data_IF_731735443715
#
_entry.id   IF_731735443715
#
_cell.length_a   1.000
_cell.length_b   1.000
_cell.length_c   1.000
_cell.angle_alpha   90.00
_cell.angle_beta   90.00
_cell.angle_gamma   90.00
#
_symmetry.space_group_name_H-M   'P 1'
#
loop_
_entity.id
_entity.type
_entity.pdbx_description
1 polymer ?
#
# COMPACT_ATOMS: atom_id res chain seq x y z
N UNK A 1 -40.54 45.61 35.41
CA UNK A 1 -39.59 44.91 34.58
C UNK A 1 -38.66 43.83 35.73
N UNK A 2 -39.29 43.49 36.80
CA UNK A 2 -38.81 42.62 37.95
C UNK A 2 -39.82 41.34 37.76
N UNK A 3 -41.24 41.14 36.91
CA UNK A 3 -41.99 40.11 36.94
C UNK A 3 -41.70 39.16 35.57
N UNK A 4 -40.90 39.71 34.31
CA UNK A 4 -40.85 38.99 33.12
C UNK A 4 -39.71 38.28 33.41
N UNK A 5 -38.75 37.78 34.41
CA UNK A 5 -38.06 37.68 34.98
C UNK A 5 -38.33 36.22 35.61
N UNK A 6 -38.84 36.23 36.69
CA UNK A 6 -39.65 35.16 37.37
C UNK A 6 -40.37 34.13 36.52
N UNK A 7 -40.58 34.31 35.10
CA UNK A 7 -41.96 33.55 34.28
C UNK A 7 -40.11 32.84 33.60
N UNK A 8 -39.40 33.06 33.03
CA UNK A 8 -38.26 32.64 32.54
C UNK A 8 -38.05 31.26 33.46
N UNK A 9 -37.56 31.49 34.38
CA UNK A 9 -37.38 30.43 35.74
C UNK A 9 -38.35 29.49 35.90
N UNK A 10 -39.43 29.34 35.79
CA UNK A 10 -40.28 28.32 35.90
C UNK A 10 -40.74 27.81 34.50
N UNK A 11 -40.06 28.17 33.58
CA UNK A 11 -40.41 27.38 31.56
C UNK A 11 -39.26 26.33 32.19
N UNK A 12 -37.59 26.85 32.10
CA UNK A 12 -36.60 25.96 32.85
C UNK A 12 -36.62 24.74 33.32
N UNK A 13 -37.59 24.35 34.18
CA UNK A 13 -37.97 23.32 35.09
C UNK A 13 -39.05 22.54 34.42
N UNK A 14 -39.37 22.64 33.16
CA UNK A 14 -40.13 21.45 32.73
C UNK A 14 -40.04 20.79 31.90
N UNK A 15 -38.20 20.80 31.76
CA UNK A 15 -37.67 19.94 30.46
C UNK A 15 -36.65 19.01 30.95
N UNK A 16 -37.05 18.86 32.00
CA UNK A 16 -35.69 17.43 32.63
C UNK A 16 -37.08 16.03 32.16
N UNK A 17 -36.52 15.51 31.10
CA UNK A 17 -36.80 14.25 30.42
C UNK A 17 -36.34 13.45 31.83
N UNK A 18 -36.96 12.77 32.69
CA UNK A 18 -37.12 11.69 33.43
C UNK A 18 -36.70 10.17 31.93
N UNK A 19 -35.75 10.52 31.69
CA UNK A 19 -35.19 9.28 30.90
C UNK A 19 -34.48 8.18 31.92
N UNK A 20 -35.63 7.08 32.28
CA UNK A 20 -35.26 6.42 32.98
C UNK A 20 -34.37 4.88 32.61
N UNK A 21 -33.04 5.60 31.75
CA UNK A 21 -32.21 4.63 31.63
C UNK A 21 -32.13 3.46 32.59
N UNK A 22 -32.39 2.37 32.17
CA UNK A 22 -32.43 1.11 32.86
C UNK A 22 -30.89 1.09 33.27
N UNK A 23 -30.42 0.97 34.02
CA UNK A 23 -28.71 0.99 34.63
C UNK A 23 -28.41 -0.53 33.98
N UNK A 24 -28.85 -1.15 32.85
CA UNK A 24 -28.01 -2.20 32.47
C UNK A 24 -26.72 -2.58 32.55
N UNK A 25 -26.49 -3.16 33.81
CA UNK A 25 -24.85 -3.51 33.77
C UNK A 25 -24.42 -3.35 33.28
N UNK A 26 -23.11 -2.70 33.21
CA UNK A 26 -21.84 -2.92 32.69
C UNK A 26 -21.44 -4.36 32.49
N UNK A 27 -22.11 -5.32 31.62
CA UNK A 27 -21.66 -7.20 31.40
C UNK A 27 -19.82 -6.62 31.44
N UNK A 28 -19.00 -7.15 32.17
CA UNK A 28 -18.09 -7.47 32.23
C UNK A 28 -17.39 -7.76 30.70
N UNK A 29 -16.72 -7.22 30.02
CA UNK A 29 -16.34 -7.62 29.01
C UNK A 29 -15.18 -8.38 29.08
N UNK A 30 -15.17 -9.57 29.86
CA UNK A 30 -14.28 -10.52 29.66
C UNK A 30 -13.46 -10.46 28.78
N UNK A 31 -12.19 -9.35 28.79
CA UNK A 31 -11.18 -9.98 27.39
C UNK A 31 -10.50 -11.34 27.29
N UNK A 32 -11.15 -11.98 26.63
CA UNK A 32 -10.86 -13.12 25.67
C UNK A 32 -9.57 -12.91 25.65
N UNK A 33 -8.86 -13.50 26.61
CA UNK A 33 -7.50 -13.71 26.15
C UNK A 33 -7.03 -14.80 25.15
N UNK A 34 -6.82 -14.45 23.57
CA UNK A 34 -6.55 -15.22 22.63
C UNK A 34 -4.96 -15.65 23.42
N UNK A 35 -4.68 -16.82 23.60
CA UNK A 35 -3.60 -17.66 23.78
C UNK A 35 -2.58 -17.80 22.27
N UNK A 36 -3.87 -17.97 21.33
CA UNK A 36 -3.09 -18.09 20.13
C UNK A 36 -4.34 -17.62 18.81
N UNK A 37 -3.40 -17.24 17.89
CA UNK A 37 -3.80 -16.87 16.71
C UNK A 37 -3.84 -17.42 15.41
N UNK A 38 -4.89 -18.20 15.24
CA UNK A 38 -5.19 -19.32 13.85
C UNK A 38 -5.22 -18.07 12.31
N UNK A 39 -3.95 -18.51 12.26
CA UNK A 39 -4.08 -17.67 10.43
C UNK A 39 -4.83 -18.81 9.37
N UNK A 40 -6.20 -18.34 8.68
CA UNK A 40 -6.52 -19.11 7.40
C UNK A 40 -6.37 -18.19 6.63
N UNK A 41 -5.64 -18.53 5.11
CA UNK A 41 -5.78 -17.87 4.62
C UNK A 41 -6.93 -18.18 3.44
N UNK A 42 -7.36 -17.46 3.16
CA UNK A 42 -8.34 -16.99 2.19
C UNK A 42 -8.08 -17.83 0.25
N UNK A 43 -8.68 -17.72 -0.60
CA UNK A 43 -8.30 -18.16 -2.20
C UNK A 43 -7.55 -16.30 -2.09
N UNK A 44 -6.65 -16.80 -3.17
CA UNK A 44 -5.95 -15.54 -3.91
C UNK A 44 -7.09 -14.93 -5.08
N UNK A 45 -6.93 -14.20 -5.26
CA UNK A 45 -8.02 -12.91 -6.34
C UNK A 45 -6.52 -13.54 -7.51
N UNK A 46 -7.56 -14.42 -8.91
CA UNK A 46 -7.06 -14.22 -9.84
C UNK A 46 -6.04 -12.95 -10.42
N UNK A 47 -7.18 -11.97 -10.27
CA UNK A 47 -7.16 -10.87 -10.91
C UNK A 47 -5.96 -9.61 -10.71
N UNK A 48 -5.14 -10.60 -9.74
CA UNK A 48 -3.65 -9.73 -9.17
C UNK A 48 -2.47 -10.43 -9.54
N UNK A 49 -2.91 -10.86 -10.48
CA UNK A 49 -1.39 -11.78 -11.11
C UNK A 49 -0.96 -11.02 -12.29
N UNK A 50 0.79 -10.99 -11.77
CA UNK A 50 1.43 -10.21 -13.15
C UNK A 50 2.72 -11.72 -13.23
N UNK A 51 2.51 -11.77 -14.72
CA UNK A 51 3.87 -12.76 -15.00
C UNK A 51 4.09 -12.22 -16.60
N UNK A 52 5.23 -13.05 -16.77
CA UNK A 52 5.91 -12.91 -17.99
C UNK A 52 6.52 -14.25 -18.28
N UNK A 53 6.55 -14.54 -19.81
CA UNK A 53 6.59 -15.98 -20.53
C UNK A 53 8.61 -15.64 -20.27
N UNK A 54 9.00 -15.00 -21.00
CA UNK A 54 10.79 -14.71 -20.84
C UNK A 54 11.56 -14.73 -19.71
N UNK A 55 10.61 -13.42 -18.86
CA UNK A 55 11.50 -13.17 -17.64
C UNK A 55 11.01 -13.32 -16.56
N UNK A 56 11.61 -13.81 -15.72
CA UNK A 56 11.75 -13.53 -14.11
C UNK A 56 11.25 -12.40 -13.72
N UNK A 57 10.49 -12.28 -12.68
CA UNK A 57 9.61 -10.72 -11.86
C UNK A 57 10.00 -11.34 -10.63
N UNK A 58 10.35 -10.26 -9.45
CA UNK A 58 10.97 -10.22 -8.85
C UNK A 58 10.69 -8.59 -8.23
N UNK A 59 10.61 -8.14 -7.00
CA UNK A 59 10.27 -7.06 -5.80
C UNK A 59 9.30 -6.13 -6.31
N UNK A 60 8.23 -6.44 -7.25
CA UNK A 60 6.78 -5.66 -8.13
C UNK A 60 6.16 -5.57 -6.73
N UNK A 61 6.33 -5.02 -5.59
CA UNK A 61 5.67 -5.01 -5.02
C UNK A 61 5.27 -3.41 -4.49
N UNK A 62 5.99 -2.64 -5.06
CA UNK A 62 6.38 -1.23 -4.92
C UNK A 62 5.57 -0.43 -6.15
N UNK A 63 4.25 0.49 -5.55
CA UNK A 63 3.31 0.84 -6.31
C UNK A 63 3.28 2.51 -5.91
N UNK A 64 3.07 3.31 -6.69
CA UNK A 64 2.97 4.77 -6.68
C UNK A 64 1.44 5.10 -7.56
N UNK A 65 0.25 5.80 -6.93
CA UNK A 65 -0.60 6.74 -7.47
C UNK A 65 -0.17 7.59 -8.23
N UNK A 66 0.08 7.89 -10.27
CA UNK A 66 0.42 8.98 -10.75
C UNK A 66 -0.40 10.03 -10.95
N UNK A 67 0.01 10.84 -11.07
CA UNK A 67 -0.68 12.27 -10.99
C UNK A 67 -1.91 12.24 -12.64
N UNK A 68 -1.32 11.18 -13.08
CA UNK A 68 -2.15 10.73 -14.66
C UNK A 68 -3.34 9.97 -14.33
N UNK A 69 -3.44 9.40 -12.66
CA UNK A 69 -4.90 8.27 -12.38
C UNK A 69 -4.49 7.43 -12.36
N UNK A 70 -3.43 6.69 -12.61
CA UNK A 70 -2.69 5.38 -13.10
C UNK A 70 -1.96 4.89 -11.23
N UNK A 71 -1.92 3.98 -11.52
CA UNK A 71 -1.20 2.70 -10.42
C UNK A 71 0.10 2.69 -11.47
N UNK A 72 1.63 2.95 -11.09
CA UNK A 72 2.82 2.54 -11.46
C UNK A 72 3.59 2.07 -10.73
N UNK A 73 3.45 0.29 -11.27
CA UNK A 73 4.47 -0.47 -10.14
C UNK A 73 6.07 -0.91 -10.80
N UNK A 74 6.82 -0.62 -10.00
CA UNK A 74 8.21 -0.80 -10.24
C UNK A 74 8.37 -2.22 -9.75
N UNK A 75 9.36 -2.60 -10.25
CA UNK A 75 9.31 -4.69 -10.36
C UNK A 75 10.98 -4.85 -10.98
N UNK A 76 11.75 -5.70 -10.38
CA UNK A 76 12.53 -5.75 -10.73
C UNK A 76 12.46 -7.13 -11.76
N UNK A 77 13.08 -7.19 -13.42
CA UNK A 77 13.52 -8.51 -14.26
C UNK A 77 14.48 -8.28 -14.44
N UNK A 78 15.02 -9.49 -14.98
CA UNK A 78 15.87 -10.29 -15.25
C UNK A 78 15.37 -11.68 -16.61
N UNK A 79 16.07 -11.80 -17.74
CA UNK A 79 15.93 -13.04 -18.73
C UNK A 79 15.41 -14.87 -17.71
N UNK A 80 14.54 -15.13 -17.76
CA UNK A 80 13.97 -16.32 -17.27
C UNK A 80 15.33 -17.52 -17.49
N UNK A 81 15.65 -17.57 -19.13
CA UNK A 81 16.30 -18.73 -19.52
C UNK A 81 18.08 -19.06 -18.81
N UNK A 82 18.81 -17.72 -17.87
CA UNK A 82 19.41 -17.83 -17.31
C UNK A 82 19.33 -18.09 -15.50
N UNK A 83 18.24 -18.90 -15.23
CA UNK A 83 17.27 -19.15 -13.96
C UNK A 83 17.69 -17.55 -13.05
N UNK A 84 17.91 -17.80 -11.86
CA UNK A 84 18.18 -17.22 -10.89
C UNK A 84 19.31 -16.16 -10.91
N UNK A 85 19.60 -15.35 -11.76
CA UNK A 85 21.32 -15.03 -12.02
C UNK A 85 20.49 -13.55 -12.18
N UNK A 86 20.01 -12.72 -11.01
CA UNK A 86 19.47 -11.30 -10.77
C UNK A 86 20.50 -10.56 -11.12
N UNK A 87 21.51 -11.15 -10.19
CA UNK A 87 22.81 -10.12 -9.40
C UNK A 87 23.49 -9.46 -10.75
N UNK A 88 23.45 -10.04 -11.82
CA UNK A 88 24.29 -9.19 -13.16
C UNK A 88 23.44 -9.17 -14.40
N UNK A 89 21.79 -9.77 -14.26
CA UNK A 89 21.00 -8.87 -15.15
C UNK A 89 19.33 -8.89 -14.89
N UNK A 90 19.40 -8.01 -13.69
CA UNK A 90 18.36 -7.44 -13.26
C UNK A 90 18.50 -6.12 -13.78
N UNK A 91 17.13 -5.45 -14.29
CA UNK A 91 17.07 -4.43 -14.86
C UNK A 91 15.42 -3.85 -13.53
N UNK A 92 15.51 -2.57 -13.31
CA UNK A 92 14.06 -2.32 -13.05
C UNK A 92 12.96 -1.95 -13.64
N UNK A 93 11.87 -2.84 -13.84
CA UNK A 93 11.36 -2.40 -14.72
C UNK A 93 9.52 -1.62 -14.64
N UNK A 94 8.75 -0.93 -15.26
CA UNK A 94 7.76 0.09 -14.80
C UNK A 94 6.38 -0.93 -15.53
N UNK A 95 4.98 -1.06 -15.19
CA UNK A 95 3.63 -1.11 -15.37
C UNK A 95 3.39 -0.69 -14.92
N UNK A 96 1.76 0.05 -14.98
CA UNK A 96 0.54 0.32 -15.21
C UNK A 96 -0.41 -0.09 -15.04
N UNK A 97 -1.49 0.08 -14.28
CA UNK A 97 -2.83 -0.02 -13.96
C UNK A 97 -3.97 1.00 -13.33
N UNK A 98 -4.92 0.75 -14.18
CA UNK A 98 -6.33 1.77 -13.35
C UNK A 98 -6.23 1.28 -12.11
N UNK A 99 -6.26 -0.18 -11.56
CA UNK A 99 -6.01 -0.79 -10.15
C UNK A 99 -5.58 -0.64 -9.23
N UNK A 100 -4.87 -0.32 -7.93
CA UNK A 100 -4.39 -0.91 -7.07
C UNK A 100 -3.81 -2.39 -7.44
N UNK A 101 -4.91 -3.28 -7.91
CA UNK A 101 -5.13 -4.73 -7.81
C UNK A 101 -4.58 -5.08 -9.02
N UNK A 102 -4.28 -4.20 -10.11
CA UNK A 102 -4.16 -4.63 -11.54
C UNK A 102 -5.52 -4.83 -12.25
N UNK A 103 -5.27 -5.34 -13.41
CA UNK A 103 -4.33 -6.05 -13.87
C UNK A 103 -2.99 -4.93 -14.38
N UNK A 104 -1.89 -5.66 -14.42
CA UNK A 104 -0.48 -4.42 -14.50
C UNK A 104 -0.78 -5.07 -15.77
N UNK A 105 -0.24 -4.08 -16.96
CA UNK A 105 0.58 -4.01 -18.49
C UNK A 105 2.06 -3.51 -18.16
N UNK A 106 2.71 -3.98 -18.18
CA UNK A 106 4.48 -3.75 -18.85
C UNK A 106 4.46 -2.31 -19.41
N UNK A 107 4.49 -1.06 -19.02
CA UNK A 107 5.05 0.02 -19.95
C UNK A 107 6.23 0.26 -20.94
N UNK A 108 7.04 0.12 -19.43
CA UNK A 108 9.13 0.52 -20.24
C UNK A 108 9.81 0.14 -19.02
N UNK A 109 11.03 -0.02 -19.41
CA UNK A 109 12.36 -0.32 -18.22
C UNK A 109 12.42 1.26 -17.82
N UNK A 110 12.34 1.32 -16.02
CA UNK A 110 12.93 2.83 -15.85
C UNK A 110 14.18 2.77 -15.47
N UNK A 111 15.03 1.72 -15.37
CA UNK A 111 16.22 1.37 -15.37
C UNK A 111 16.91 0.34 -15.87
N UNK A 112 17.08 0.33 -17.20
CA UNK A 112 17.63 -0.37 -17.91
C UNK A 112 19.13 -0.85 -17.70
N UNK A 113 20.06 -1.63 -18.52
CA UNK A 113 21.10 -1.58 -18.18
C UNK A 113 22.04 -0.74 -18.53
N UNK A 114 22.95 0.15 -17.50
CA UNK A 114 23.22 1.74 -17.52
C UNK A 114 24.70 1.62 -18.27
N UNK A 115 25.13 0.53 -18.40
CA UNK A 115 26.91 0.46 -18.64
C UNK A 115 28.37 0.81 -17.35
N UNK A 116 28.99 0.89 -17.57
CA UNK A 116 30.35 0.58 -17.07
C UNK A 116 30.49 2.32 -16.39
N UNK A 117 30.18 3.49 -17.20
CA UNK A 117 30.18 4.72 -16.29
C UNK A 117 29.16 4.63 -15.09
N UNK A 118 28.47 4.00 -14.88
CA UNK A 118 27.36 3.68 -13.36
C UNK A 118 27.79 2.81 -12.20
N UNK A 119 27.98 3.19 -11.26
CA UNK A 119 28.16 2.42 -10.23
C UNK A 119 27.00 1.06 -9.68
N UNK A 120 25.91 1.13 -10.92
CA UNK A 120 24.63 0.28 -10.97
C UNK A 120 24.85 -0.21 -11.66
N UNK A 121 25.86 -0.05 -12.53
CA UNK A 121 26.04 -0.53 -14.19
C UNK A 121 25.43 -2.14 -14.88
N UNK A 122 25.86 -2.83 -14.22
CA UNK A 122 25.48 -3.95 -14.29
C UNK A 122 24.17 -4.47 -13.77
N UNK A 123 23.72 -4.07 -12.74
CA UNK A 123 22.30 -4.19 -12.07
C UNK A 123 21.27 -3.05 -11.31
N UNK A 124 20.54 -3.59 -11.77
CA UNK A 124 19.47 -2.37 -10.55
C UNK A 124 18.57 -3.47 -10.45
N UNK A 125 17.88 -3.45 -8.79
CA UNK A 125 17.25 -4.77 -8.36
C UNK A 125 16.52 -4.04 -6.71
N UNK A 126 15.61 -4.46 -6.48
CA UNK A 126 14.58 -4.53 -5.70
C UNK A 126 14.09 -3.13 -5.14
N UNK A 127 13.31 -2.68 -6.32
CA UNK A 127 12.53 -0.82 -6.23
C UNK A 127 11.79 -1.12 -5.39
N UNK A 128 12.08 0.63 -4.72
CA UNK A 128 11.00 0.83 -4.25
C UNK A 128 10.52 2.60 -4.24
N UNK A 129 9.79 2.60 -4.76
CA UNK A 129 9.03 4.14 -4.80
C UNK A 129 8.20 4.57 -4.00
N UNK A 130 8.56 5.93 -3.58
CA UNK A 130 7.61 6.71 -2.73
C UNK A 130 7.27 7.91 -3.39
N UNK A 131 6.25 8.83 -2.83
CA UNK A 131 5.74 9.88 -3.49
C UNK A 131 5.87 10.90 -2.12
N UNK A 132 6.54 11.95 -2.25
CA UNK A 132 6.83 12.98 -1.02
C UNK A 132 6.81 14.10 -1.78
N UNK A 133 6.12 15.49 -0.84
CA UNK A 133 6.24 16.66 -1.85
C UNK A 133 6.39 17.05 -3.11
N UNK A 134 5.46 16.32 -3.81
CA UNK A 134 5.55 16.19 -4.93
C UNK A 134 6.24 15.89 -6.11
N UNK A 135 7.46 14.96 -5.11
CA UNK A 135 8.08 14.25 -6.05
C UNK A 135 8.02 13.21 -6.00
N UNK A 136 8.51 12.21 -6.92
CA UNK A 136 9.08 10.55 -6.57
C UNK A 136 10.36 10.19 -6.44
N UNK A 137 10.33 9.61 -5.51
CA UNK A 137 11.92 8.75 -5.07
C UNK A 137 11.61 7.50 -5.37
N UNK A 138 12.65 6.55 -5.94
CA UNK A 138 12.93 5.66 -6.21
C UNK A 138 14.11 5.12 -5.49
N UNK A 139 13.98 4.22 -4.84
CA UNK A 139 15.23 3.80 -3.84
C UNK A 139 14.97 2.44 -4.58
N UNK A 140 16.79 1.50 -4.58
CA UNK A 140 17.01 0.44 -5.41
C UNK A 140 18.22 0.14 -4.57
N UNK A 141 18.96 -0.99 -4.99
CA UNK A 141 19.87 -1.76 -4.80
C UNK A 141 20.74 -1.72 -6.33
N UNK A 142 21.95 -1.70 -6.18
CA UNK A 142 22.77 -2.25 -7.61
C UNK A 142 24.12 -2.10 -7.53
N UNK A 143 24.56 -2.57 -8.11
CA UNK A 143 26.19 -3.34 -8.34
C UNK A 143 26.40 -3.24 -10.20
N UNK A 144 28.00 -3.08 -10.21
CA UNK A 144 28.55 -2.77 -11.10
C UNK A 144 30.41 -4.17 -11.24
N UNK A 145 30.08 -5.15 -11.58
CA UNK A 145 30.87 -6.45 -11.97
C UNK A 145 30.92 -6.29 -13.67
N UNK A 146 31.63 -5.78 -14.79
CA UNK A 146 32.46 -6.62 -15.40
C UNK A 146 33.81 -5.73 -15.51
#
# INVERSE_FOLDING_TARGET
MKHQISIVFLILALIGCTDKKSKKALNQTSSVKIENYKIELGKVSPKSVFVNDTMSIWGGGSLVKGEDGLYHMFYSQWPKKIGWEWVNYSIISHAVSKSPFGPFTHKDDALPDRGAQFWDGSTTHNPTVHKFNGKYYLYYMGEYWR
#
